data_IF_427450548495
#
_entry.id   IF_427450548495
#
_cell.length_a   1.000
_cell.length_b   1.000
_cell.length_c   1.000
_cell.angle_alpha   90.00
_cell.angle_beta   90.00
_cell.angle_gamma   90.00
#
_symmetry.space_group_name_H-M   'P 1'
#
loop_
_entity.id
_entity.type
_entity.pdbx_description
1 polymer ?
#
# COMPACT_ATOMS: atom_id res chain seq x y z
N UNK A 1 -21.38 -19.44 2.93
CA UNK A 1 -20.25 -18.62 3.95
C UNK A 1 -21.00 -17.31 4.49
N UNK A 2 -20.29 -17.79 6.08
CA UNK A 2 -21.13 -16.27 6.71
C UNK A 2 -19.76 -15.72 6.77
N UNK A 3 -19.88 -14.32 7.02
CA UNK A 3 -18.52 -13.29 7.16
C UNK A 3 -19.06 -12.90 8.50
N UNK A 4 -17.89 -13.37 9.35
CA UNK A 4 -17.54 -13.17 11.15
C UNK A 4 -17.27 -11.59 11.36
N UNK A 5 -16.15 -11.20 10.96
CA UNK A 5 -15.99 -9.69 10.87
C UNK A 5 -15.34 -9.03 9.56
N UNK A 6 -15.40 -7.27 9.86
CA UNK A 6 -14.69 -6.74 9.05
C UNK A 6 -13.29 -6.11 9.42
N UNK A 7 -12.28 -6.24 8.94
CA UNK A 7 -11.58 -5.22 9.25
C UNK A 7 -11.47 -3.83 8.28
N UNK A 8 -11.73 -2.70 8.69
CA UNK A 8 -11.66 -2.16 8.03
C UNK A 8 -11.60 -0.38 8.87
N UNK A 9 -11.02 0.41 8.44
CA UNK A 9 -10.41 1.52 8.57
C UNK A 9 -12.04 2.38 8.50
N UNK A 10 -12.41 2.99 10.15
CA UNK A 10 -13.88 3.80 10.51
C UNK A 10 -13.10 5.14 10.77
N UNK A 11 -13.27 6.13 9.68
CA UNK A 11 -12.59 7.49 10.51
C UNK A 11 -13.75 8.12 11.54
N UNK A 12 -15.28 8.18 11.42
CA UNK A 12 -15.73 8.31 12.84
C UNK A 12 -15.82 7.43 13.89
N UNK A 13 -14.88 6.58 14.03
CA UNK A 13 -14.34 6.60 15.39
C UNK A 13 -13.21 7.53 16.09
N UNK A 14 -12.91 8.51 14.86
CA UNK A 14 -11.80 9.61 15.59
C UNK A 14 -12.86 10.77 15.12
N UNK A 15 -13.06 11.62 16.39
CA UNK A 15 -13.50 12.58 16.02
C UNK A 15 -13.30 13.77 15.41
N UNK A 16 -13.74 13.65 13.93
CA UNK A 16 -13.76 14.81 12.79
C UNK A 16 -14.72 15.36 12.75
N UNK A 17 -14.02 16.88 13.19
CA UNK A 17 -15.10 18.15 13.00
C UNK A 17 -15.54 18.26 11.28
N UNK A 18 -16.83 18.22 11.17
CA UNK A 18 -17.41 18.50 9.79
C UNK A 18 -17.47 19.83 9.42
N UNK A 19 -17.19 20.85 10.03
CA UNK A 19 -17.31 22.33 9.56
C UNK A 19 -15.37 22.74 9.20
N UNK A 20 -14.58 21.84 9.15
CA UNK A 20 -13.42 21.85 8.99
C UNK A 20 -13.26 21.07 7.46
N UNK A 21 -14.52 20.71 7.05
CA UNK A 21 -14.16 19.88 5.51
C UNK A 21 -14.73 21.21 4.46
N UNK A 22 -15.37 22.35 5.26
CA UNK A 22 -15.85 22.82 4.85
C UNK A 22 -15.36 24.17 4.26
N UNK A 23 -14.38 24.62 4.89
CA UNK A 23 -13.90 25.87 4.56
C UNK A 23 -12.45 25.81 3.13
N UNK A 24 -12.30 25.33 2.65
CA UNK A 24 -11.81 24.62 1.80
C UNK A 24 -11.81 24.54 -0.04
N UNK A 25 -13.25 24.71 0.04
CA UNK A 25 -14.17 24.90 -1.06
C UNK A 25 -14.22 26.14 -2.37
N UNK A 26 -12.69 26.99 -2.36
CA UNK A 26 -12.27 27.93 -2.92
C UNK A 26 -11.33 27.99 -4.29
N UNK A 27 -11.19 26.60 -4.64
CA UNK A 27 -10.45 26.61 -6.01
C UNK A 27 -10.51 25.33 -7.30
N UNK A 28 -10.88 25.55 -8.40
CA UNK A 28 -10.90 25.18 -9.50
C UNK A 28 -10.48 23.65 -9.76
N UNK A 29 -9.20 23.66 -9.10
CA UNK A 29 -8.16 22.46 -9.23
C UNK A 29 -8.71 21.18 -8.23
N UNK A 30 -9.31 21.64 -7.09
CA UNK A 30 -9.77 21.01 -5.84
C UNK A 30 -10.54 19.86 -5.77
N UNK A 31 -11.73 19.73 -7.27
CA UNK A 31 -12.64 19.31 -7.25
C UNK A 31 -12.39 17.57 -7.55
N UNK A 32 -11.52 17.28 -8.17
CA UNK A 32 -10.98 15.59 -8.71
C UNK A 32 -10.38 15.03 -7.76
N UNK A 33 -9.58 15.57 -6.60
CA UNK A 33 -9.06 14.99 -5.67
C UNK A 33 -10.08 14.39 -4.41
N UNK A 34 -10.89 15.41 -4.18
CA UNK A 34 -11.91 15.20 -3.73
C UNK A 34 -13.09 14.47 -3.81
N UNK A 35 -13.67 14.48 -5.30
CA UNK A 35 -14.32 13.71 -5.71
C UNK A 35 -13.65 12.14 -5.18
N UNK A 36 -12.49 11.78 -5.87
CA UNK A 36 -12.24 10.13 -5.01
C UNK A 36 -12.40 10.19 -3.54
N UNK A 37 -11.93 11.49 -2.70
CA UNK A 37 -11.70 11.03 -1.41
C UNK A 37 -13.16 10.82 -0.83
N UNK A 38 -14.80 11.82 -1.33
CA UNK A 38 -15.62 11.95 -0.94
C UNK A 38 -16.70 10.66 -1.53
N UNK A 39 -16.32 9.93 -2.40
CA UNK A 39 -16.45 8.88 -3.33
C UNK A 39 -16.46 8.11 -2.16
N UNK A 40 -14.92 7.47 -2.07
CA UNK A 40 -14.49 6.83 -1.63
C UNK A 40 -15.62 6.69 0.28
N UNK A 41 -15.12 8.17 0.59
CA UNK A 41 -15.90 8.30 1.71
C UNK A 41 -17.27 7.49 1.75
N UNK A 42 -18.03 7.98 0.78
CA UNK A 42 -19.34 7.23 0.29
C UNK A 42 -19.91 6.23 -0.08
N UNK A 43 -18.85 6.07 -0.54
CA UNK A 43 -18.92 4.17 -0.94
C UNK A 43 -18.53 3.28 1.10
N UNK A 44 -17.53 4.01 1.52
CA UNK A 44 -17.26 3.47 2.58
C UNK A 44 -18.87 3.51 3.34
N UNK A 45 -18.95 4.80 4.10
CA UNK A 45 -20.42 4.88 4.18
C UNK A 45 -21.09 4.25 4.25
N UNK A 46 -21.53 3.71 2.41
CA UNK A 46 -22.63 2.51 1.97
C UNK A 46 -21.98 1.22 2.49
N UNK A 47 -21.09 0.74 2.94
CA UNK A 47 -20.52 -0.40 3.23
C UNK A 47 -20.14 -0.31 5.05
N UNK A 48 -19.91 0.35 5.59
CA UNK A 48 -20.16 0.44 7.12
C UNK A 48 -21.98 0.34 7.26
N UNK A 49 -23.11 1.32 6.80
CA UNK A 49 -24.26 1.39 6.89
C UNK A 49 -24.71 -0.30 6.74
N UNK A 50 -24.32 -1.08 5.53
CA UNK A 50 -24.52 -2.83 5.29
C UNK A 50 -23.89 -3.56 6.21
N UNK A 51 -22.60 -3.09 6.88
CA UNK A 51 -21.93 -4.01 8.25
C UNK A 51 -22.90 -3.57 9.45
N UNK A 52 -23.40 -2.53 9.65
CA UNK A 52 -24.28 -1.87 10.58
C UNK A 52 -25.50 -2.75 10.43
N UNK A 53 -26.32 -2.86 9.12
CA UNK A 53 -27.43 -3.86 9.40
C UNK A 53 -27.56 -5.00 9.28
N UNK A 54 -26.19 -5.52 8.94
CA UNK A 54 -26.09 -6.82 8.60
C UNK A 54 -25.72 -7.38 10.49
N UNK A 55 -25.55 -6.72 11.09
CA UNK A 55 -24.92 -6.94 12.78
C UNK A 55 -23.40 -7.59 12.88
N UNK A 56 -22.57 -7.12 12.17
CA UNK A 56 -21.28 -7.59 11.32
C UNK A 56 -20.26 -6.93 12.41
N UNK A 57 -19.46 -7.68 13.24
CA UNK A 57 -18.55 -6.98 14.15
C UNK A 57 -17.70 -6.45 12.77
N UNK A 58 -16.98 -4.93 13.29
CA UNK A 58 -15.96 -4.47 12.60
C UNK A 58 -14.84 -3.81 13.29
N UNK A 59 -13.60 -3.92 12.83
CA UNK A 59 -12.45 -3.07 13.76
C UNK A 59 -11.46 -2.99 12.73
N UNK A 60 -11.09 -1.60 13.44
CA UNK A 60 -9.74 -1.08 12.63
C UNK A 60 -8.56 -2.34 12.44
N UNK A 61 -7.80 -2.33 11.22
CA UNK A 61 -6.76 -2.90 11.28
C UNK A 61 -5.41 -1.91 11.43
N UNK A 62 -5.22 -1.98 12.76
CA UNK A 62 -3.92 -1.31 13.70
C UNK A 62 -3.11 -2.24 13.79
N UNK A 63 -2.08 -1.47 13.95
CA UNK A 63 -0.83 -2.19 14.34
C UNK A 63 -1.12 -3.21 15.55
N UNK A 64 -0.33 -4.25 15.65
CA UNK A 64 -0.53 -5.29 16.87
C UNK A 64 -1.97 -6.35 16.47
N UNK A 65 -2.75 -5.67 15.66
CA UNK A 65 -3.76 -7.01 15.45
C UNK A 65 -3.62 -8.07 14.44
N UNK A 66 -3.78 -9.34 15.19
CA UNK A 66 -3.74 -10.90 14.59
C UNK A 66 -5.28 -10.98 14.55
N UNK A 67 -5.76 -12.27 13.44
CA UNK A 67 -6.40 -12.86 13.12
C UNK A 67 -6.22 -14.31 14.12
N UNK A 68 -7.56 -14.87 14.55
CA UNK A 68 -7.21 -15.82 15.61
C UNK A 68 -7.45 -17.30 15.17
N UNK A 69 -7.28 -17.26 13.60
CA UNK A 69 -7.62 -18.62 12.96
C UNK A 69 -6.67 -18.82 11.61
N UNK A 70 -6.39 -17.26 11.20
CA UNK A 70 -5.65 -16.85 9.57
C UNK A 70 -4.05 -16.44 10.07
N UNK A 71 -2.95 -16.85 10.34
CA UNK A 71 -1.63 -16.76 10.55
C UNK A 71 -1.48 -15.20 9.59
N UNK A 72 -2.27 -14.21 10.12
CA UNK A 72 -1.93 -12.94 9.41
C UNK A 72 -1.63 -11.72 10.51
N UNK A 73 -0.70 -10.65 10.40
CA UNK A 73 -0.86 -9.65 11.50
C UNK A 73 -0.56 -8.46 11.06
N UNK A 74 -1.26 -7.55 11.26
CA UNK A 74 -1.02 -6.29 11.20
C UNK A 74 0.00 -5.42 11.80
N UNK A 75 0.73 -5.12 11.13
CA UNK A 75 2.10 -4.32 11.42
C UNK A 75 2.44 -2.82 11.24
N UNK A 76 1.51 -2.72 10.49
CA UNK A 76 1.13 -0.54 10.35
C UNK A 76 -0.04 -0.69 9.95
N UNK A 77 -1.03 1.00 9.96
CA UNK A 77 -0.11 1.90 10.76
C UNK A 77 -0.21 1.53 12.40
N UNK A 78 0.51 2.36 13.06
CA UNK A 78 0.42 2.30 14.44
C UNK A 78 -1.34 3.32 15.04
N UNK A 79 -1.60 2.83 15.66
CA UNK A 79 -2.89 3.60 16.61
C UNK A 79 -2.37 5.15 15.91
N UNK A 80 -1.46 5.58 16.96
CA UNK A 80 -0.80 7.09 16.57
C UNK A 80 -0.58 7.98 15.44
N UNK A 81 0.31 7.02 14.47
CA UNK A 81 0.70 7.22 13.37
C UNK A 81 -1.11 7.52 12.54
N UNK A 82 -1.55 6.33 12.71
CA UNK A 82 -3.18 6.44 11.54
C UNK A 82 -3.96 7.65 12.44
N UNK A 83 -3.98 8.00 13.92
CA UNK A 83 -4.77 9.34 14.00
C UNK A 83 -3.73 10.59 13.47
N UNK A 84 -2.64 10.41 13.27
CA UNK A 84 -1.98 12.06 12.75
C UNK A 84 -2.13 12.18 11.47
N UNK A 85 -2.10 10.73 10.57
CA UNK A 85 -2.37 11.24 8.97
C UNK A 85 -3.92 11.52 9.02
N UNK A 86 -4.67 10.66 9.77
CA UNK A 86 -6.46 10.89 9.37
C UNK A 86 -6.60 12.36 10.09
N UNK A 87 -5.76 13.16 10.82
CA UNK A 87 -5.71 14.59 11.03
C UNK A 87 -5.80 15.36 9.39
N UNK A 88 -4.54 15.38 9.15
CA UNK A 88 -4.07 15.20 7.94
C UNK A 88 -4.65 14.76 6.37
N UNK A 89 -5.51 14.17 6.21
CA UNK A 89 -6.46 13.99 4.75
C UNK A 89 -6.71 15.00 4.39
N UNK A 90 -7.01 15.80 5.60
CA UNK A 90 -7.76 17.11 5.12
C UNK A 90 -6.93 18.23 4.75
N UNK A 91 -5.32 18.41 4.35
CA UNK A 91 -4.48 19.25 4.03
C UNK A 91 -4.39 18.81 2.48
N UNK A 92 -5.67 19.48 1.84
CA UNK A 92 -4.73 19.43 0.06
C UNK A 92 -3.55 19.63 -0.49
N UNK A 93 -3.02 21.06 -0.01
CA UNK A 93 -1.59 21.26 -0.07
C UNK A 93 -0.46 20.10 -0.44
N UNK A 94 -0.87 19.07 0.69
CA UNK A 94 0.11 18.17 0.11
C UNK A 94 -0.24 16.68 -1.10
N UNK A 95 -1.14 17.06 -1.28
CA UNK A 95 -1.30 16.20 -2.43
C UNK A 95 -0.88 16.81 -4.04
N UNK A 96 -1.19 18.50 -3.71
CA UNK A 96 -0.56 18.97 -4.30
C UNK A 96 0.53 19.18 -5.02
N UNK A 97 1.57 19.48 -3.93
CA UNK A 97 2.77 19.60 -3.77
C UNK A 97 3.94 18.28 -4.73
N UNK A 98 2.91 16.46 -4.04
CA UNK A 98 3.41 15.29 -4.59
C UNK A 98 3.30 15.55 -6.41
N UNK A 99 2.10 16.02 -7.10
CA UNK A 99 1.64 16.36 -8.42
C UNK A 99 2.50 17.00 -9.03
N UNK A 100 3.02 18.10 -8.62
CA UNK A 100 4.22 19.23 -9.10
C UNK A 100 5.49 18.72 -9.08
N UNK A 101 5.57 17.90 -8.43
CA UNK A 101 7.05 17.14 -8.25
C UNK A 101 7.25 16.09 -9.86
N UNK A 102 6.17 15.53 -9.91
CA UNK A 102 5.83 14.59 -10.91
C UNK A 102 5.87 14.73 -12.50
N UNK A 103 6.79 16.02 -13.02
CA UNK A 103 6.80 16.54 -13.90
C UNK A 103 7.78 17.09 -14.60
N UNK A 104 9.11 16.85 -13.74
CA UNK A 104 10.44 17.55 -13.54
C UNK A 104 11.63 16.87 -13.64
N UNK A 105 11.62 15.23 -13.95
CA UNK A 105 13.02 14.90 -14.24
C UNK A 105 12.97 13.90 -15.67
N UNK A 106 13.67 14.63 -16.78
CA UNK A 106 14.67 13.61 -17.27
C UNK A 106 15.63 13.90 -17.53
N UNK A 107 15.88 12.95 -17.48
CA UNK A 107 17.29 12.91 -18.64
C UNK A 107 19.00 13.07 -18.45
N UNK A 108 19.93 11.68 -18.09
CA UNK A 108 21.39 12.27 -18.09
C UNK A 108 22.06 12.03 -17.01
N UNK A 109 21.90 11.16 -15.83
CA UNK A 109 22.49 10.57 -14.81
C UNK A 109 23.21 9.16 -14.78
N UNK A 110 24.28 9.34 -13.99
CA UNK A 110 24.68 7.53 -13.66
C UNK A 110 24.14 6.77 -12.96
N UNK A 111 24.04 5.47 -12.62
CA UNK A 111 23.24 4.55 -11.60
C UNK A 111 23.32 5.44 -10.44
N UNK A 112 24.24 5.77 -10.13
CA UNK A 112 24.36 6.40 -8.60
C UNK A 112 23.84 7.53 -8.14
N UNK A 113 23.63 8.48 -9.27
CA UNK A 113 23.00 9.48 -9.01
C UNK A 113 21.60 9.37 -8.90
N UNK A 114 21.22 8.62 -9.36
CA UNK A 114 20.15 7.91 -9.80
C UNK A 114 19.33 6.92 -8.70
N UNK A 115 19.85 6.74 -8.02
CA UNK A 115 19.65 5.90 -6.74
C UNK A 115 19.48 6.46 -5.57
N UNK A 116 20.37 8.14 -5.82
CA UNK A 116 20.34 9.10 -4.50
C UNK A 116 18.99 10.11 -5.51
N UNK A 117 18.91 10.21 -6.30
CA UNK A 117 17.63 10.51 -6.65
C UNK A 117 16.35 9.76 -6.38
N UNK A 118 16.19 8.71 -6.69
CA UNK A 118 15.48 7.87 -6.03
C UNK A 118 14.80 7.88 -4.61
N UNK A 119 15.78 7.65 -3.80
CA UNK A 119 15.83 7.55 -2.46
C UNK A 119 14.89 8.94 -2.11
N UNK A 120 15.36 9.92 -2.36
CA UNK A 120 14.89 11.17 -2.07
C UNK A 120 13.05 10.94 -2.49
N UNK A 121 12.52 10.33 -3.08
CA UNK A 121 11.45 10.69 -3.84
C UNK A 121 10.41 9.96 -2.81
N UNK A 122 9.49 10.81 -2.46
CA UNK A 122 8.06 10.16 -0.97
C UNK A 122 7.37 10.18 -1.65
N UNK A 123 6.08 9.50 -1.22
CA UNK A 123 4.56 9.58 -1.60
C UNK A 123 4.23 10.49 -0.10
N UNK A 124 3.73 11.70 -0.43
CA UNK A 124 3.29 12.58 0.82
C UNK A 124 1.58 12.16 0.59
N UNK A 125 1.05 11.91 0.35
CA UNK A 125 -0.80 11.12 0.16
C UNK A 125 -0.87 10.38 2.16
N UNK A 126 -1.59 11.44 2.60
CA UNK A 126 -1.50 11.09 4.09
C UNK A 126 -2.69 9.83 3.94
N UNK A 127 -3.12 9.58 3.14
CA UNK A 127 -4.31 8.22 2.83
C UNK A 127 -3.37 7.12 2.35
N UNK A 128 -2.80 7.44 1.56
CA UNK A 128 -1.64 6.33 1.16
C UNK A 128 -0.62 5.58 2.18
N UNK A 129 -0.05 6.43 2.86
CA UNK A 129 0.67 6.11 3.80
C UNK A 129 -0.23 5.73 5.22
N UNK A 130 -1.52 5.70 5.00
CA UNK A 130 -2.33 5.17 6.23
C UNK A 130 -2.39 4.04 6.03
N UNK A 131 -2.60 3.47 5.05
CA UNK A 131 -2.46 2.37 4.61
C UNK A 131 -2.12 1.25 5.34
N UNK A 132 -2.83 -0.05 5.62
CA UNK A 132 -2.80 -1.24 6.41
C UNK A 132 -1.35 -1.88 6.04
N UNK A 133 -0.74 -1.93 6.16
CA UNK A 133 0.65 -3.14 6.13
C UNK A 133 0.23 -4.52 6.95
N UNK A 134 0.15 -5.57 6.14
CA UNK A 134 -0.11 -6.96 6.65
C UNK A 134 0.72 -8.13 6.52
N UNK A 135 1.46 -8.85 7.16
CA UNK A 135 2.01 -9.96 7.67
C UNK A 135 1.67 -10.74 7.80
N UNK A 136 1.46 -11.99 6.60
CA UNK A 136 1.41 -13.33 6.65
C UNK A 136 2.37 -14.05 6.97
N UNK A 137 2.23 -15.01 8.21
CA UNK A 137 3.47 -16.23 8.64
C UNK A 137 2.72 -17.85 9.17
N UNK A 138 2.71 -17.92 8.03
CA UNK A 138 2.42 -19.81 8.35
C UNK A 138 2.76 -20.79 7.46
N UNK A 139 3.09 -22.21 7.37
CA UNK A 139 3.91 -22.66 6.84
C UNK A 139 5.11 -22.45 6.71
N UNK A 140 5.60 -22.07 7.07
CA UNK A 140 7.41 -21.47 7.01
C UNK A 140 7.07 -20.64 6.06
N UNK A 141 6.30 -19.74 5.55
CA UNK A 141 5.90 -18.94 4.19
C UNK A 141 5.81 -17.35 5.22
N UNK A 142 6.45 -16.51 4.75
CA UNK A 142 6.81 -15.13 5.40
C UNK A 142 6.67 -14.42 3.96
N UNK A 143 5.05 -13.10 4.14
CA UNK A 143 4.65 -12.48 2.90
C UNK A 143 3.93 -11.21 3.91
N UNK A 144 4.50 -10.26 3.17
CA UNK A 144 4.40 -9.25 3.10
C UNK A 144 3.34 -8.24 2.16
N UNK A 145 1.98 -7.86 2.38
CA UNK A 145 1.60 -7.03 1.94
C UNK A 145 1.38 -5.54 1.94
N UNK A 146 2.12 -4.22 1.43
CA UNK A 146 1.91 -2.89 2.05
C UNK A 146 0.45 -2.41 0.88
N UNK A 147 -0.05 -2.21 0.40
CA UNK A 147 -0.97 -1.74 0.00
C UNK A 147 -0.49 -0.77 -0.67
N UNK A 148 -0.69 0.58 -0.07
CA UNK A 148 -0.14 1.56 -0.85
C UNK A 148 0.80 2.16 -0.07
N UNK A 149 1.18 1.68 0.88
CA UNK A 149 2.04 2.49 2.07
C UNK A 149 3.72 3.12 1.31
N UNK A 150 3.69 3.98 1.91
CA UNK A 150 5.25 5.05 1.49
C UNK A 150 6.23 4.82 2.17
N UNK A 151 7.59 5.17 1.60
CA UNK A 151 8.52 4.68 2.66
C UNK A 151 8.35 4.95 3.94
N UNK A 152 7.57 6.29 4.27
CA UNK A 152 7.37 7.21 5.86
C UNK A 152 6.65 6.19 6.47
N UNK A 153 5.63 5.25 6.09
CA UNK A 153 4.66 4.51 6.82
C UNK A 153 5.56 2.63 6.77
N UNK A 154 6.43 2.29 6.01
CA UNK A 154 7.03 1.20 6.03
C UNK A 154 8.37 1.31 6.71
N UNK A 155 8.59 2.42 6.75
CA UNK A 155 10.50 2.05 7.63
C UNK A 155 10.23 2.23 9.05
N UNK A 156 9.36 2.36 9.54
CA UNK A 156 9.28 2.11 10.86
C UNK A 156 8.79 0.72 11.22
N UNK A 157 8.31 -0.07 10.23
CA UNK A 157 7.59 -1.23 10.05
C UNK A 157 8.85 -2.30 10.34
N UNK A 158 9.71 -1.98 9.19
CA UNK A 158 11.36 -2.93 8.56
C UNK A 158 11.70 -2.84 10.17
N UNK A 159 12.07 -1.57 10.71
CA UNK A 159 12.89 -0.82 11.89
C UNK A 159 12.33 -2.53 13.08
N UNK A 160 11.06 -2.41 12.91
CA UNK A 160 10.13 -2.62 14.39
C UNK A 160 10.29 -4.45 14.36
N UNK A 161 9.93 -4.76 12.69
CA UNK A 161 9.48 -6.18 12.79
C UNK A 161 10.87 -6.46 12.10
N UNK A 162 11.32 -8.33 12.41
CA UNK A 162 11.69 -8.80 11.38
C UNK A 162 11.43 -9.69 9.77
N UNK A 163 11.24 -8.28 9.08
CA UNK A 163 10.61 -9.03 7.85
C UNK A 163 12.48 -9.69 6.82
N UNK A 164 13.10 -10.20 7.50
CA UNK A 164 14.13 -10.96 6.52
C UNK A 164 13.64 -12.17 6.09
N UNK A 165 13.96 -12.92 4.76
CA UNK A 165 13.60 -13.95 4.11
C UNK A 165 12.22 -14.00 3.86
N UNK A 166 11.05 -13.17 3.32
CA UNK A 166 10.12 -13.15 2.85
C UNK A 166 10.22 -13.85 1.58
N UNK A 167 9.19 -15.05 1.46
CA UNK A 167 9.05 -15.16 0.31
C UNK A 167 8.43 -14.59 -0.60
N UNK A 168 7.26 -13.53 -0.50
CA UNK A 168 7.34 -12.36 -1.64
C UNK A 168 6.49 -11.35 -0.70
N UNK A 169 6.71 -10.30 -1.27
CA UNK A 169 6.51 -8.77 -1.09
C UNK A 169 5.59 -8.44 -2.49
N UNK A 170 3.78 -7.84 -1.77
CA UNK A 170 3.36 -7.00 -2.46
C UNK A 170 3.87 -5.91 -2.61
N UNK A 171 4.25 -5.79 -3.64
CA UNK A 171 5.45 -3.82 -3.80
C UNK A 171 3.88 -3.04 -3.98
N UNK A 172 4.39 -2.03 -2.90
CA UNK A 172 3.18 -0.90 -2.80
C UNK A 172 2.79 -0.24 -3.75
N UNK A 173 1.58 0.54 -3.89
CA UNK A 173 1.62 1.38 -5.15
C UNK A 173 1.72 0.90 -6.59
N UNK A 174 1.38 -0.21 -7.13
CA UNK A 174 1.77 -0.43 -8.46
C UNK A 174 2.85 -0.64 -8.66
N UNK A 175 3.87 -0.68 -7.76
CA UNK A 175 5.49 -0.15 -8.14
C UNK A 175 5.83 1.28 -8.60
N UNK A 176 5.11 2.17 -7.83
CA UNK A 176 5.50 3.62 -7.83
C UNK A 176 6.89 4.25 -7.70
N UNK A 177 7.53 4.73 -7.99
CA UNK A 177 8.88 5.51 -7.85
C UNK A 177 8.89 6.12 -5.96
N UNK A 178 7.68 6.31 -6.04
CA UNK A 178 7.57 7.16 -4.91
C UNK A 178 7.53 6.43 -3.49
N UNK A 179 6.94 4.88 -3.56
CA UNK A 179 6.67 4.44 -2.60
C UNK A 179 7.76 3.52 -2.28
N UNK A 180 8.84 3.37 -2.66
CA UNK A 180 10.22 2.42 -1.85
C UNK A 180 10.87 3.13 -2.28
N UNK A 181 12.05 2.79 -1.96
CA UNK A 181 13.81 3.23 -1.87
C UNK A 181 14.91 2.25 -1.36
N UNK A 182 15.72 2.48 -1.93
CA UNK A 182 16.77 1.08 -2.30
C UNK A 182 16.80 0.55 -0.95
N UNK A 183 16.95 1.59 0.19
CA UNK A 183 17.17 1.17 1.77
C UNK A 183 15.49 0.28 2.03
N UNK A 184 14.65 0.57 1.76
CA UNK A 184 13.70 -0.50 2.48
C UNK A 184 13.80 -1.75 1.06
N UNK A 185 14.19 -2.12 -0.67
CA UNK A 185 13.89 -2.73 -1.25
C UNK A 185 15.16 -3.69 -0.26
N UNK A 186 16.33 -3.32 0.18
CA UNK A 186 17.27 -3.83 0.46
C UNK A 186 17.36 -4.43 1.91
N UNK A 187 16.63 -3.94 2.51
CA UNK A 187 16.14 -4.79 3.52
C UNK A 187 15.35 -6.04 3.74
N UNK A 188 13.93 -5.78 2.75
CA UNK A 188 12.78 -6.80 2.59
C UNK A 188 13.39 -7.66 2.05
N UNK A 189 14.23 -7.49 0.13
CA UNK A 189 14.85 -8.73 -0.45
C UNK A 189 14.11 -9.97 -0.25
N UNK A 190 13.23 -9.67 -0.71
CA UNK A 190 12.19 -11.00 -0.91
C UNK A 190 12.81 -11.93 -2.02
N UNK A 191 12.11 -12.78 -2.14
CA UNK A 191 12.31 -13.99 -2.69
C UNK A 191 11.58 -13.86 -4.48
N UNK A 192 10.17 -12.93 -3.72
CA UNK A 192 9.37 -12.74 -5.17
C UNK A 192 9.07 -11.14 -4.56
N UNK A 193 8.72 -10.95 -5.88
CA UNK A 193 7.76 -9.79 -5.83
C UNK A 193 6.91 -9.40 -6.95
N UNK A 194 5.33 -9.44 -6.20
CA UNK A 194 4.53 -9.22 -7.71
C UNK A 194 3.67 -7.16 -7.18
N UNK A 195 3.83 -6.88 -8.41
CA UNK A 195 3.45 -5.65 -8.53
C UNK A 195 1.57 -5.84 -9.40
N UNK A 196 1.07 -5.29 -8.54
CA UNK A 196 -0.19 -5.04 -8.86
C UNK A 196 -0.88 -3.88 -9.95
N UNK A 197 -0.31 -3.84 -11.51
CA UNK A 197 -0.63 -2.48 -12.09
C UNK A 197 -0.68 -2.91 -13.11
N UNK A 198 -1.69 -1.99 -13.97
CA UNK A 198 -2.68 -2.04 -15.22
C UNK A 198 -2.28 -1.23 -16.37
N UNK A 199 -2.76 0.25 -16.10
CA UNK A 199 -3.00 1.12 -16.84
C UNK A 199 -1.67 1.49 -17.18
N UNK A 200 -0.71 1.70 -16.18
CA UNK A 200 0.89 2.15 -15.97
C UNK A 200 1.56 0.89 -15.70
N UNK A 201 3.02 1.03 -16.40
CA UNK A 201 3.73 0.46 -15.96
C UNK A 201 4.91 0.53 -14.78
N UNK A 202 5.03 -0.47 -14.25
CA UNK A 202 5.90 0.05 -12.74
C UNK A 202 7.14 0.33 -12.91
N UNK A 203 7.11 1.66 -12.11
CA UNK A 203 8.77 2.05 -11.88
C UNK A 203 10.18 1.18 -12.53
N UNK A 204 11.07 1.15 -13.71
CA UNK A 204 11.88 0.60 -14.23
C UNK A 204 12.99 0.33 -13.37
N UNK A 205 13.07 1.15 -12.75
CA UNK A 205 14.08 1.56 -11.12
C UNK A 205 14.35 0.46 -10.10
N UNK A 206 12.89 0.32 -9.96
CA UNK A 206 12.34 -0.51 -9.11
C UNK A 206 12.04 -2.43 -8.98
N UNK A 207 11.98 -2.59 -10.83
CA UNK A 207 12.27 -3.90 -10.99
C UNK A 207 13.61 -3.91 -11.01
N UNK A 208 14.43 -3.24 -12.26
CA UNK A 208 16.02 -3.63 -11.98
C UNK A 208 16.46 -3.82 -10.61
N UNK A 209 16.23 -3.21 -9.88
CA UNK A 209 16.77 -2.96 -8.33
C UNK A 209 16.26 -4.28 -7.71
N UNK A 210 15.12 -4.81 -7.53
CA UNK A 210 14.73 -6.69 -7.41
C UNK A 210 15.47 -7.23 -8.05
N UNK A 211 15.55 -7.21 -9.64
CA UNK A 211 16.18 -8.12 -9.98
C UNK A 211 17.48 -8.45 -10.26
N UNK A 212 18.54 -6.99 -9.60
CA UNK A 212 19.32 -6.94 -9.43
C UNK A 212 19.88 -8.00 -7.62
N UNK A 213 19.01 -7.87 -6.88
CA UNK A 213 18.99 -8.34 -5.38
C UNK A 213 18.41 -10.04 -5.79
N UNK A 214 18.38 -10.42 -7.07
CA UNK A 214 17.72 -11.84 -6.94
C UNK A 214 16.29 -12.00 -6.67
N UNK A 215 15.51 -11.01 -6.52
CA UNK A 215 14.25 -11.23 -7.00
C UNK A 215 13.29 -11.82 -8.06
N UNK A 216 12.43 -12.33 -7.83
CA UNK A 216 11.55 -12.97 -9.06
C UNK A 216 10.66 -11.39 -9.45
N UNK A 217 10.68 -11.03 -9.88
CA UNK A 217 9.58 -9.87 -10.31
C UNK A 217 8.40 -10.45 -11.50
N UNK A 218 7.37 -10.20 -10.71
CA UNK A 218 6.09 -10.60 -11.82
C UNK A 218 4.87 -9.13 -11.53
N UNK A 219 4.66 -8.56 -12.98
CA UNK A 219 3.60 -7.59 -12.80
C UNK A 219 2.49 -7.94 -13.75
N UNK A 220 1.16 -7.73 -13.12
CA UNK A 220 -0.20 -7.97 -14.07
C UNK A 220 -0.27 -7.55 -14.78
N UNK A 221 0.00 -6.36 -15.69
CA UNK A 221 -0.08 -5.81 -16.54
C UNK A 221 0.88 -6.59 -18.18
N UNK A 222 1.73 -7.14 -17.25
CA UNK A 222 2.59 -7.89 -18.27
C UNK A 222 2.58 -10.13 -18.14
N UNK A 223 1.87 -10.23 -16.70
CA UNK A 223 1.77 -11.54 -16.31
C UNK A 223 0.51 -11.86 -17.13
N UNK A 224 -0.51 -11.00 -16.93
CA UNK A 224 -1.68 -10.89 -16.86
C UNK A 224 -2.43 -11.23 -15.31
N UNK A 225 -3.79 -11.92 -14.72
CA UNK A 225 -3.86 -12.35 -13.88
C UNK A 225 -2.80 -13.70 -12.90
N UNK A 226 -2.40 -13.22 -11.78
CA UNK A 226 -1.45 -13.91 -10.86
C UNK A 226 -2.41 -15.17 -10.12
N UNK A 227 -1.54 -16.04 -9.86
CA UNK A 227 -2.17 -17.22 -8.71
C UNK A 227 -0.67 -17.37 -8.32
N UNK A 228 -0.58 -17.12 -6.65
CA UNK A 228 0.53 -17.85 -6.09
C UNK A 228 -0.01 -18.95 -5.34
N UNK A 229 0.32 -20.22 -5.36
CA UNK A 229 0.23 -21.14 -4.46
C UNK A 229 1.34 -22.05 -3.48
N UNK A 230 0.87 -22.41 -2.51
CA UNK A 230 1.90 -23.18 -2.03
C UNK A 230 1.10 -25.07 -1.60
N UNK A 231 1.43 -25.97 -1.26
CA UNK A 231 0.87 -27.46 -1.54
C UNK A 231 -0.50 -27.40 -1.65
N UNK A 232 -1.13 -26.93 -2.96
CA UNK A 232 -2.04 -26.69 -3.23
C UNK A 232 -2.03 -27.64 -5.03
N UNK A 233 -2.77 -28.54 -5.44
CA UNK A 233 -3.31 -29.30 -7.04
C UNK A 233 -3.20 -27.93 -7.54
N UNK A 234 -3.03 -28.66 -8.79
CA UNK A 234 -2.61 -27.04 -9.84
C UNK A 234 -4.64 -26.93 -10.29
N UNK A 235 -4.60 -25.50 -10.81
CA UNK A 235 -6.00 -25.31 -10.60
C UNK A 235 -6.48 -24.89 -12.47
N UNK A 236 -7.04 -25.83 -13.36
CA UNK A 236 -7.30 -25.93 -14.30
C UNK A 236 -7.46 -24.30 -15.21
N UNK A 237 -6.92 -24.08 -16.19
CA UNK A 237 -6.80 -23.01 -16.92
C UNK A 237 -5.96 -22.11 -15.79
N UNK A 238 -4.79 -22.67 -15.19
CA UNK A 238 -3.67 -21.67 -14.83
C UNK A 238 -2.37 -22.39 -14.94
N UNK A 239 -1.32 -21.57 -15.57
CA UNK A 239 -0.24 -22.03 -15.71
C UNK A 239 0.91 -21.38 -15.16
N UNK A 240 2.12 -21.87 -15.53
CA UNK A 240 3.07 -20.87 -15.06
C UNK A 240 3.66 -19.95 -16.03
N UNK A 241 3.99 -18.71 -15.35
CA UNK A 241 4.09 -17.89 -16.31
C UNK A 241 6.08 -17.13 -16.11
N UNK A 242 6.46 -16.39 -17.04
CA UNK A 242 7.98 -16.19 -16.58
C UNK A 242 8.00 -14.70 -16.10
N UNK A 243 9.27 -14.72 -14.72
CA UNK A 243 9.76 -13.27 -13.82
C UNK A 243 9.91 -12.10 -15.03
N UNK A 244 9.83 -11.03 -15.08
CA UNK A 244 10.16 -9.87 -15.61
C UNK A 244 11.77 -10.05 -15.87
#
# INVERSE_FOLDING_TARGET
MIIQEFWIHDPKLHKIDESEIKSFFDTDYFEKGLKYVVESLNFSKDLIAIIDEKQIDRKQPLEGRSHPNIPIKVLGPSPEYYKEKLNSFRDIHLLYESIVIEKAVSDNLNLEDRANEFDRLIDRSNENNSSTILLFSGDNKKVLFTSDAGPEAILPVIEKYDLKNLDFLDVPHHGSKNNLNTAIMSRLNPGTAYISCGGSNPDQYIVDYLKLKGTRVFATNFNGRLRHSFNMPGRKGWYPVIPL
#
